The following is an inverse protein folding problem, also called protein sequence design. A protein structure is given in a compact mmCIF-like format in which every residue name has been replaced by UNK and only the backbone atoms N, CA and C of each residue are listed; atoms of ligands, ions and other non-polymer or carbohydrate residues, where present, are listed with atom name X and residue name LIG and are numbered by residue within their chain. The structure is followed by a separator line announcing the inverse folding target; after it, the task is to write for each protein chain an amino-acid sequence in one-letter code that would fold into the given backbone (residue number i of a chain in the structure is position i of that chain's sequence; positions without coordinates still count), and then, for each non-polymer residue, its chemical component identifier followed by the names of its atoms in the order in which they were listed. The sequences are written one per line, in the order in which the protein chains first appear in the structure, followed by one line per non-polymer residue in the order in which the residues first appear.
data_IF_800526941633
#
_entry.id   IF_800526941633
#
_cell.length_a   1.000
_cell.length_b   1.000
_cell.length_c   1.000
_cell.angle_alpha   90.00
_cell.angle_beta   90.00
_cell.angle_gamma   90.00
#
_symmetry.space_group_name_H-M   'P 1'
#
loop_
_entity.id
_entity.type
_entity.pdbx_description
1 polymer ?
#
# COMPACT_ATOMS: atom_id res chain seq x y z
N UNK A 1 15.96 -5.38 -10.15
CA UNK A 1 15.43 -5.12 -8.74
C UNK A 1 14.63 -6.41 -8.66
N UNK A 2 14.81 -7.25 -7.53
CA UNK A 2 13.33 -7.86 -7.27
C UNK A 2 12.18 -7.72 -6.95
N UNK A 3 11.28 -8.20 -7.73
CA UNK A 3 9.85 -7.46 -6.95
C UNK A 3 9.58 -7.88 -5.57
N UNK A 4 8.73 -6.47 -5.07
CA UNK A 4 8.51 -6.50 -3.63
C UNK A 4 7.38 -7.73 -3.68
N UNK A 5 7.63 -8.50 -2.04
CA UNK A 5 6.08 -9.32 -2.07
C UNK A 5 5.11 -8.62 -1.87
N UNK A 6 4.70 -7.66 -1.46
CA UNK A 6 3.79 -6.48 -0.86
C UNK A 6 4.26 -5.32 -0.54
N UNK A 7 3.19 -4.54 -0.57
CA UNK A 7 3.34 -2.94 -0.27
C UNK A 7 2.05 -2.92 0.69
N UNK A 8 2.10 -2.07 1.60
CA UNK A 8 1.44 -2.20 3.05
C UNK A 8 1.00 0.01 2.75
N UNK A 9 0.13 0.53 2.54
CA UNK A 9 0.00 2.00 2.66
C UNK A 9 -1.03 2.29 3.71
N UNK A 10 -0.01 3.21 4.66
CA UNK A 10 -0.63 3.84 5.95
C UNK A 10 -1.10 5.13 5.82
N UNK A 11 -2.25 5.73 5.73
CA UNK A 11 -2.44 7.59 5.08
C UNK A 11 -3.80 7.41 5.21
N UNK A 12 -4.00 8.16 6.27
CA UNK A 12 -5.49 8.66 7.04
C UNK A 12 -6.37 9.77 5.67
N UNK A 13 -5.58 9.97 4.24
CA UNK A 13 -6.13 10.15 3.09
C UNK A 13 -6.22 9.34 2.47
N UNK A 14 -7.48 8.71 1.30
CA UNK A 14 -7.82 7.90 0.48
C UNK A 14 -7.54 8.47 -0.74
N UNK A 15 -7.44 10.03 -0.66
CA UNK A 15 -6.74 10.46 -1.88
C UNK A 15 -5.31 10.32 -2.33
N UNK A 16 -4.76 10.35 -1.19
CA UNK A 16 -2.72 9.94 -0.93
C UNK A 16 -2.87 8.47 -1.73
N UNK A 17 -3.39 7.78 -0.71
CA UNK A 17 -3.65 5.99 -1.43
C UNK A 17 -3.95 5.50 -2.64
N UNK A 18 -4.98 6.15 -3.37
CA UNK A 18 -5.11 6.40 -4.61
C UNK A 18 -3.88 6.52 -5.71
N UNK A 19 -3.29 7.37 -5.32
CA UNK A 19 -2.37 7.92 -6.04
C UNK A 19 -0.99 7.32 -6.11
N UNK A 20 -0.74 6.61 -4.41
CA UNK A 20 0.34 5.72 -4.22
C UNK A 20 0.19 4.38 -4.84
N UNK A 21 -1.18 4.01 -4.63
CA UNK A 21 -1.58 2.24 -5.67
C UNK A 21 -1.36 2.41 -7.22
N UNK A 22 -1.54 3.69 -7.58
CA UNK A 22 -1.76 4.03 -9.34
C UNK A 22 -0.12 4.00 -9.36
N UNK A 23 0.82 4.96 -8.45
CA UNK A 23 2.26 4.96 -8.71
C UNK A 23 3.15 3.74 -8.74
N UNK A 24 2.44 2.88 -7.78
CA UNK A 24 3.42 1.47 -7.27
C UNK A 24 3.00 0.50 -8.61
N UNK A 25 1.54 0.48 -9.50
CA UNK A 25 1.34 -0.25 -10.36
C UNK A 25 1.64 -0.02 -11.76
N UNK A 26 2.27 1.42 -11.93
CA UNK A 26 2.79 1.98 -13.15
C UNK A 26 4.27 1.43 -13.18
N UNK A 27 4.76 1.66 -11.84
CA UNK A 27 6.32 1.30 -11.63
C UNK A 27 6.83 -0.43 -11.73
N UNK A 28 5.39 -0.81 -11.86
CA UNK A 28 5.41 -2.74 -11.40
C UNK A 28 6.10 -3.36 -10.59
N UNK A 29 6.20 -2.64 -9.11
CA UNK A 29 6.59 -3.19 -7.70
C UNK A 29 6.44 -3.93 -7.52
N UNK A 30 4.96 -4.54 -7.17
CA UNK A 30 4.10 -5.66 -6.80
C UNK A 30 2.73 -5.38 -7.16
N UNK A 31 2.39 -6.79 -7.35
CA UNK A 31 0.69 -6.92 -7.79
C UNK A 31 0.17 -6.98 -6.26
N UNK A 32 0.52 -6.83 -5.13
CA UNK A 32 0.01 -7.26 -3.53
C UNK A 32 0.33 -5.82 -2.80
N UNK A 33 -1.08 -4.88 -2.97
CA UNK A 33 -0.63 -3.58 -2.46
C UNK A 33 -1.92 -2.89 -1.17
N UNK A 34 -1.83 -3.52 -0.20
CA UNK A 34 -2.61 -3.14 1.07
C UNK A 34 -2.85 -1.92 1.47
N UNK A 35 -3.96 -1.17 1.81
CA UNK A 35 -4.12 0.13 2.17
C UNK A 35 -4.96 0.15 3.71
N UNK A 36 -4.55 0.87 4.90
CA UNK A 36 -4.95 1.28 5.92
C UNK A 36 -5.28 2.78 5.90
N UNK A 37 -6.36 2.87 6.72
CA UNK A 37 -6.49 4.10 7.02
C UNK A 37 -5.90 5.10 8.33
N UNK A 38 -5.18 4.14 9.31
CA UNK A 38 -4.68 4.36 9.95
C UNK A 38 -4.04 3.36 10.74
N UNK A 39 -3.10 3.39 11.87
CA UNK A 39 -2.24 2.87 12.53
C UNK A 39 -3.13 1.22 13.16
N UNK A 40 -4.26 1.72 13.78
CA UNK A 40 -4.77 0.33 14.34
C UNK A 40 -5.37 -0.59 12.89
N UNK A 41 -5.74 -0.53 12.02
CA UNK A 41 -6.16 -1.09 10.54
C UNK A 41 -4.83 -1.84 9.98
N UNK A 42 -3.68 -1.14 10.10
CA UNK A 42 -2.53 -1.34 9.87
C UNK A 42 -1.90 -2.73 10.40
N UNK A 43 -2.28 -2.54 11.90
CA UNK A 43 -1.24 -3.52 12.36
C UNK A 43 -2.17 -4.80 12.70
N UNK A 44 -3.75 -4.67 12.42
CA UNK A 44 -4.81 -5.61 11.89
C UNK A 44 -4.18 -6.49 11.13
N UNK A 45 -3.68 -5.38 9.58
CA UNK A 45 -3.18 -6.65 8.63
C UNK A 45 -1.93 -7.24 8.59
N UNK A 46 -1.11 -6.53 9.74
CA UNK A 46 0.41 -7.33 10.27
C UNK A 46 -0.24 -9.05 11.03
N UNK A 47 -0.59 -9.15 11.49
CA UNK A 47 -0.60 -9.84 12.39
C UNK A 47 -0.55 -11.17 11.84
#
# INVERSE_FOLDING_TARGET
MPQLSTILLVDDDSTTNFLNQSLIKRANLTSQVFVAENGHEALQLLR
#
